data_IF_373952186937
#
_entry.id   IF_373952186937
#
_cell.length_a   1.000
_cell.length_b   1.000
_cell.length_c   1.000
_cell.angle_alpha   90.00
_cell.angle_beta   90.00
_cell.angle_gamma   90.00
#
_symmetry.space_group_name_H-M   'P 1'
#
loop_
_entity.id
_entity.type
_entity.pdbx_description
1 polymer ?
#
# COMPACT_ATOMS: atom_id res chain seq x y z
N UNK A 1 -11.62 21.73 -26.36
CA UNK A 1 -10.06 22.11 -26.31
C UNK A 1 -9.53 20.98 -26.22
N UNK A 2 -7.91 20.64 -26.97
CA UNK A 2 -7.39 19.38 -26.47
C UNK A 2 -7.32 19.15 -24.88
N UNK A 3 -7.30 18.26 -24.27
CA UNK A 3 -7.17 17.56 -22.97
C UNK A 3 -5.71 18.10 -23.01
N UNK A 4 -4.83 18.00 -22.10
CA UNK A 4 -3.54 18.72 -21.90
C UNK A 4 -2.87 16.74 -21.11
N UNK A 5 -1.59 16.62 -21.53
CA UNK A 5 -0.86 15.81 -20.98
C UNK A 5 -0.59 15.37 -19.82
N UNK A 6 -1.41 14.22 -19.35
CA UNK A 6 -0.76 13.68 -17.57
C UNK A 6 0.69 13.62 -17.64
N UNK A 7 1.62 14.09 -16.51
CA UNK A 7 2.62 13.66 -15.99
C UNK A 7 1.93 12.04 -15.43
N UNK A 8 3.29 11.54 -15.16
CA UNK A 8 3.10 10.25 -14.28
C UNK A 8 4.46 9.67 -13.70
N UNK A 9 4.31 9.01 -12.68
CA UNK A 9 5.34 8.03 -12.41
C UNK A 9 5.05 6.76 -12.18
N UNK A 10 5.93 5.57 -12.08
CA UNK A 10 5.30 4.51 -11.84
C UNK A 10 6.38 4.23 -10.43
N UNK A 11 5.79 4.11 -9.65
CA UNK A 11 6.48 3.96 -7.98
C UNK A 11 6.50 2.52 -7.20
N UNK A 12 7.35 1.98 -6.97
CA UNK A 12 7.84 0.42 -6.00
C UNK A 12 7.70 0.66 -4.66
N UNK A 13 6.54 0.89 -3.81
CA UNK A 13 6.24 0.91 -2.74
C UNK A 13 6.79 -0.13 -1.97
N UNK A 14 7.30 0.17 -0.33
CA UNK A 14 7.89 -0.64 -0.11
C UNK A 14 8.87 -1.13 -0.10
N UNK A 15 10.29 -1.01 -0.80
CA UNK A 15 10.94 -1.31 -1.19
C UNK A 15 12.18 -0.14 -1.46
N UNK A 16 13.51 -0.45 -1.49
CA UNK A 16 14.27 0.13 -1.64
C UNK A 16 15.27 -0.37 -3.09
N UNK A 17 14.72 -1.51 -3.66
CA UNK A 17 15.02 -2.42 -5.12
C UNK A 17 13.74 -1.77 -6.48
N UNK A 18 14.49 -1.74 -7.28
CA UNK A 18 13.17 -1.29 -8.58
C UNK A 18 12.87 -2.82 -8.85
N UNK A 19 11.63 -3.18 -9.11
CA UNK A 19 11.28 -4.05 -9.38
C UNK A 19 10.88 -5.17 -8.41
N UNK A 20 10.60 -4.46 -6.95
CA UNK A 20 10.73 -5.59 -5.91
C UNK A 20 9.14 -4.32 -5.11
N UNK A 21 8.81 -4.52 -4.08
CA UNK A 21 7.52 -3.91 -3.18
C UNK A 21 6.42 -4.12 -3.96
N UNK A 22 5.13 -3.11 -3.79
CA UNK A 22 3.93 -2.86 -4.61
C UNK A 22 4.23 -1.86 -5.77
N UNK A 23 3.78 -2.26 -6.45
CA UNK A 23 4.17 -0.94 -7.64
C UNK A 23 2.44 0.20 -7.88
N UNK A 24 2.43 1.00 -7.91
CA UNK A 24 1.51 2.29 -8.21
C UNK A 24 2.04 3.28 -9.10
N UNK A 25 1.26 3.35 -10.47
CA UNK A 25 1.28 4.50 -11.21
C UNK A 25 0.86 5.63 -10.86
N UNK A 26 1.32 6.84 -9.99
CA UNK A 26 0.91 8.21 -9.81
C UNK A 26 1.11 8.96 -11.18
N UNK A 27 -0.53 9.58 -11.46
CA UNK A 27 -0.90 10.69 -12.50
C UNK A 27 -0.82 11.95 -11.57
N UNK A 28 -0.46 12.99 -12.25
CA UNK A 28 -0.64 14.20 -11.76
C UNK A 28 -1.62 14.95 -12.71
N UNK A 29 -2.21 15.66 -12.49
CA UNK A 29 -3.45 16.24 -12.41
C UNK A 29 -3.20 17.50 -12.61
N UNK A 30 -3.51 18.39 -14.03
CA UNK A 30 -3.57 20.11 -13.70
C UNK A 30 -4.73 20.54 -14.47
N UNK A 31 -5.77 19.49 -14.42
CA UNK A 31 -7.17 19.88 -15.03
C UNK A 31 -7.64 18.53 -14.48
N UNK A 32 -9.33 18.80 -14.50
CA UNK A 32 -9.90 17.68 -13.77
C UNK A 32 -10.28 17.06 -15.26
N UNK A 33 -10.45 15.07 -14.80
CA UNK A 33 -10.89 14.51 -15.65
C UNK A 33 -12.06 13.63 -14.82
N UNK A 34 -12.80 13.14 -15.96
CA UNK A 34 -14.18 12.62 -15.63
C UNK A 34 -13.68 11.18 -14.94
N UNK A 35 -14.19 10.27 -14.43
CA UNK A 35 -14.27 9.02 -14.07
C UNK A 35 -13.88 8.30 -15.00
N UNK A 36 -14.39 8.19 -16.14
CA UNK A 36 -14.43 7.20 -17.37
C UNK A 36 -12.90 7.40 -17.70
N UNK A 37 -12.20 8.49 -17.99
CA UNK A 37 -11.24 8.28 -17.68
C UNK A 37 -9.82 8.32 -17.70
N UNK A 38 -10.51 8.32 -15.91
CA UNK A 38 -9.61 7.69 -14.92
C UNK A 38 -9.67 6.24 -14.46
N UNK A 39 -10.70 6.01 -14.98
CA UNK A 39 -10.63 4.42 -15.06
C UNK A 39 -9.68 3.61 -15.79
N UNK A 40 -10.10 4.40 -17.33
CA UNK A 40 -9.46 4.39 -18.55
C UNK A 40 -8.35 3.61 -18.29
N UNK A 41 -7.35 4.97 -18.14
CA UNK A 41 -5.98 5.22 -17.88
C UNK A 41 -5.22 4.13 -16.57
N UNK A 42 -6.54 3.84 -15.45
CA UNK A 42 -5.90 3.03 -14.81
C UNK A 42 -5.79 1.32 -15.07
N UNK A 43 -7.21 0.86 -16.00
CA UNK A 43 -7.16 -0.02 -16.63
C UNK A 43 -5.86 -0.21 -17.59
N UNK A 44 -5.59 0.51 -18.00
CA UNK A 44 -4.17 0.42 -19.27
C UNK A 44 -2.56 0.38 -18.72
N UNK A 45 -2.74 0.99 -17.22
CA UNK A 45 -1.91 0.51 -16.67
C UNK A 45 -1.52 -0.85 -16.11
N UNK A 46 -2.63 -1.25 -16.04
CA UNK A 46 -2.60 -2.74 -15.26
C UNK A 46 -1.82 -3.20 -13.50
N UNK A 47 -1.49 -1.66 -13.46
CA UNK A 47 -1.01 -2.34 -12.26
C UNK A 47 -2.25 -2.58 -10.66
N UNK A 48 -1.58 -2.76 -9.82
CA UNK A 48 -2.84 -2.96 -8.39
C UNK A 48 -3.19 -1.70 -8.28
N UNK A 49 -2.81 -0.54 -8.41
CA UNK A 49 -3.62 1.10 -8.25
C UNK A 49 -2.90 1.59 -9.17
N UNK A 50 -3.54 2.42 -9.37
CA UNK A 50 -3.01 4.04 -10.36
C UNK A 50 -4.06 5.14 -9.39
N UNK A 51 -3.11 6.06 -8.91
CA UNK A 51 -3.39 7.20 -8.48
C UNK A 51 -3.50 8.57 -9.08
N UNK A 52 -3.96 9.48 -8.81
CA UNK A 52 -4.49 10.54 -9.32
C UNK A 52 -4.70 11.55 -8.53
N UNK A 53 -3.44 12.41 -8.63
CA UNK A 53 -2.77 13.54 -7.04
C UNK A 53 -3.33 14.96 -8.22
N UNK A 54 -4.22 15.48 -7.09
CA UNK A 54 -4.90 16.94 -7.35
C UNK A 54 -4.32 18.35 -6.87
N UNK A 55 -3.36 19.06 -7.14
CA UNK A 55 -3.03 19.94 -6.44
C UNK A 55 -4.71 21.19 -5.62
N UNK A 56 -4.69 20.98 -4.19
CA UNK A 56 -5.69 21.80 -3.49
C UNK A 56 -5.17 22.84 -3.29
N UNK A 57 -6.03 24.19 -3.68
CA UNK A 57 -5.73 25.49 -2.85
C UNK A 57 -4.79 25.50 -1.89
N UNK A 58 -3.52 26.02 -1.76
CA UNK A 58 -2.70 26.24 -0.56
C UNK A 58 -3.49 27.14 0.61
N UNK A 59 -3.57 26.59 1.72
CA UNK A 59 -4.12 26.67 3.20
C UNK A 59 -2.71 27.38 3.69
N UNK A 60 -1.99 28.33 4.43
CA UNK A 60 -0.92 28.89 4.68
C UNK A 60 0.04 27.75 5.32
N UNK A 61 -0.20 26.17 5.67
CA UNK A 61 0.97 26.07 6.81
C UNK A 61 1.16 24.60 6.17
N UNK A 62 0.62 23.63 5.28
CA UNK A 62 0.54 22.38 4.95
C UNK A 62 0.06 22.37 3.13
N UNK A 63 1.02 21.74 2.20
CA UNK A 63 0.54 21.51 1.02
C UNK A 63 -0.57 20.09 1.10
N UNK A 64 -1.51 20.55 0.38
CA UNK A 64 -2.45 19.69 0.58
C UNK A 64 -3.21 19.29 -1.32
N UNK A 65 -3.50 17.80 -0.95
CA UNK A 65 -3.86 17.73 -2.65
C UNK A 65 -5.19 16.79 -2.66
N UNK A 66 -6.03 16.68 -3.40
CA UNK A 66 -6.52 15.70 -4.11
C UNK A 66 -6.21 14.51 -4.33
N UNK A 67 -6.78 13.10 -3.62
CA UNK A 67 -5.78 11.87 -3.88
C UNK A 67 -6.90 10.63 -4.11
N UNK A 68 -7.01 10.28 -5.52
CA UNK A 68 -7.99 8.87 -5.69
C UNK A 68 -7.25 7.74 -6.22
N UNK A 69 -7.41 6.82 -5.76
CA UNK A 69 -6.98 5.48 -6.17
C UNK A 69 -8.08 4.64 -6.87
N UNK A 70 -7.42 3.99 -8.07
CA UNK A 70 -8.19 3.43 -9.11
C UNK A 70 -7.49 1.84 -9.16
N UNK A 71 -8.18 0.51 -8.95
CA UNK A 71 -7.87 -0.56 -9.50
C UNK A 71 -7.72 -0.41 -10.94
N UNK A 72 -7.39 -1.14 -12.13
CA UNK A 72 -8.25 -1.39 -13.36
C UNK A 72 -9.61 -1.88 -13.18
N UNK A 73 -10.05 -1.84 -12.31
CA UNK A 73 -11.62 -2.12 -12.91
C UNK A 73 -12.56 -0.96 -11.81
N UNK A 74 -12.11 -0.50 -10.74
CA UNK A 74 -12.89 0.15 -9.77
C UNK A 74 -12.39 1.58 -8.93
N UNK A 75 -12.66 2.34 -8.79
CA UNK A 75 -12.35 3.19 -7.52
C UNK A 75 -12.33 2.55 -5.96
N UNK A 76 -10.94 2.93 -5.75
CA UNK A 76 -11.20 2.42 -3.67
C UNK A 76 -11.03 3.59 -2.60
N UNK A 77 -11.52 3.11 -2.23
CA UNK A 77 -12.09 4.31 -0.77
C UNK A 77 -10.38 4.92 0.11
N UNK A 78 -9.40 3.84 0.19
CA UNK A 78 -8.07 3.65 0.65
C UNK A 78 -7.37 2.63 0.12
N UNK A 79 -5.85 3.24 -0.12
CA UNK A 79 -4.52 2.42 -0.64
C UNK A 79 -3.61 2.73 0.29
N UNK A 80 -3.07 1.61 0.93
CA UNK A 80 -1.72 2.14 1.20
C UNK A 80 -0.53 2.40 0.89
N UNK A 81 -0.09 1.45 -0.04
CA UNK A 81 0.97 1.37 -0.93
C UNK A 81 1.39 2.91 -2.02
N UNK A 82 -0.05 3.12 -2.76
CA UNK A 82 -0.46 3.72 -3.47
C UNK A 82 -0.49 4.89 -2.76
N UNK A 83 -0.64 5.79 -1.68
CA UNK A 83 -0.64 6.80 -0.65
C UNK A 83 0.99 6.99 -0.74
N UNK A 84 1.65 5.94 -0.07
CA UNK A 84 3.00 5.84 0.15
C UNK A 84 3.95 6.47 -1.47
N UNK A 85 3.48 5.60 -2.25
CA UNK A 85 3.67 6.27 -3.99
C UNK A 85 3.81 7.47 -4.11
N UNK A 86 2.54 8.11 -4.16
CA UNK A 86 1.87 9.52 -4.44
C UNK A 86 3.09 10.46 -3.24
N UNK A 87 2.96 10.53 -2.31
CA UNK A 87 3.49 11.22 -1.25
C UNK A 87 5.32 10.83 -1.65
N UNK A 88 5.73 9.68 -1.66
CA UNK A 88 7.41 9.82 -2.12
C UNK A 88 7.46 10.84 -4.04
N UNK A 89 6.66 10.52 -4.66
CA UNK A 89 6.59 11.27 -5.96
C UNK A 89 6.69 12.91 -5.77
N UNK A 90 6.01 13.51 -4.58
CA UNK A 90 5.45 14.79 -4.20
C UNK A 90 6.72 14.89 -3.42
N UNK A 91 7.51 14.34 -2.58
CA UNK A 91 8.77 14.69 -1.79
C UNK A 91 9.99 14.76 -2.74
N UNK A 92 10.06 13.93 -3.83
CA UNK A 92 11.17 13.72 -4.82
C UNK A 92 10.68 14.46 -6.46
N UNK A 93 9.62 15.60 -6.80
CA UNK A 93 9.40 16.35 -7.71
C UNK A 93 9.54 17.36 -7.45
N UNK A 94 10.07 17.88 -6.34
CA UNK A 94 10.27 19.57 -6.17
C UNK A 94 8.57 19.96 -6.02
N UNK A 95 8.04 19.73 -6.03
CA UNK A 95 6.87 19.88 -6.22
C UNK A 95 6.23 20.77 -4.64
N UNK A 96 6.75 20.75 -3.93
CA UNK A 96 6.21 20.63 -1.94
C UNK A 96 7.96 20.31 -1.62
N UNK A 97 8.09 21.66 -0.43
CA UNK A 97 8.89 22.06 0.08
C UNK A 97 8.93 21.84 1.59
N UNK A 98 7.86 20.93 1.86
CA UNK A 98 7.29 20.55 3.26
C UNK A 98 7.53 18.80 3.66
N UNK A 99 8.25 18.76 4.69
CA UNK A 99 7.92 16.87 5.09
C UNK A 99 6.96 16.98 5.87
N UNK A 100 6.19 17.46 5.21
CA UNK A 100 4.58 16.83 5.47
C UNK A 100 3.87 16.90 4.24
N UNK A 101 2.99 16.19 3.68
CA UNK A 101 1.41 16.40 2.94
C UNK A 101 0.38 15.75 3.53
N UNK A 102 -0.59 16.63 3.06
CA UNK A 102 -1.86 16.14 3.64
C UNK A 102 -2.63 16.03 1.88
N UNK A 103 -3.15 14.83 2.19
CA UNK A 103 -4.29 14.27 0.94
C UNK A 103 -5.88 14.13 1.47
N UNK A 104 -6.50 14.83 1.02
CA UNK A 104 -7.99 14.92 1.02
C UNK A 104 -8.21 13.56 -0.05
N UNK A 105 -9.27 12.73 0.46
CA UNK A 105 -9.75 11.44 -0.01
C UNK A 105 -10.85 11.00 0.49
N UNK A 106 -11.51 9.93 -0.21
CA UNK A 106 -12.70 9.67 -0.14
C UNK A 106 -13.51 9.14 1.92
N UNK A 107 -12.18 8.43 2.65
CA UNK A 107 -11.67 8.26 3.41
C UNK A 107 -11.31 9.35 4.42
N UNK A 108 -11.85 10.72 4.34
CA UNK A 108 -11.09 11.76 4.71
C UNK A 108 -9.88 12.27 4.30
N UNK A 109 -8.96 12.93 5.33
CA UNK A 109 -7.40 13.54 5.17
C UNK A 109 -6.67 12.44 5.69
N UNK A 110 -5.59 12.11 5.00
CA UNK A 110 -4.75 11.01 5.20
C UNK A 110 -3.13 12.09 5.11
N UNK A 111 -2.44 11.95 5.76
CA UNK A 111 -1.27 12.18 6.04
C UNK A 111 -0.45 11.68 6.17
N UNK A 112 1.03 12.22 4.97
CA UNK A 112 2.18 11.92 4.95
C UNK A 112 3.58 12.53 5.29
N UNK A 113 4.38 12.25 5.87
CA UNK A 113 5.55 12.39 6.63
C UNK A 113 6.67 11.79 5.96
N UNK A 114 8.06 12.75 4.96
CA UNK A 114 8.95 12.64 5.32
C UNK A 114 10.28 12.11 6.58
N UNK A 115 10.72 11.02 6.67
CA UNK A 115 10.93 10.43 7.78
C UNK A 115 12.94 10.50 7.37
N UNK A 116 13.86 10.65 8.41
CA UNK A 116 14.73 10.52 7.92
C UNK A 116 15.29 8.69 8.32
N UNK A 117 16.48 8.19 7.24
CA UNK A 117 16.95 7.08 7.31
C UNK A 117 18.11 7.32 8.16
N UNK A 118 18.09 6.75 9.63
CA UNK A 118 19.19 7.17 10.55
C UNK A 118 20.41 6.42 10.02
N UNK A 119 20.09 4.59 9.75
CA UNK A 119 21.47 4.09 9.17
C UNK A 119 22.11 5.21 7.90
N UNK A 120 21.72 5.84 7.11
CA UNK A 120 22.46 6.13 6.27
C UNK A 120 22.96 7.69 6.37
N UNK A 121 22.52 8.10 7.83
CA UNK A 121 23.63 9.64 8.05
C UNK A 121 24.69 9.30 8.51
N UNK A 122 25.36 7.93 9.06
CA UNK A 122 26.73 7.73 8.96
C UNK A 122 27.52 7.10 7.20
N UNK A 123 26.61 6.76 6.34
CA UNK A 123 27.31 6.25 5.63
C UNK A 123 26.44 6.70 4.35
N UNK A 124 27.03 7.33 3.65
CA UNK A 124 26.89 7.60 1.80
C UNK A 124 26.52 6.54 1.22
N UNK A 125 25.60 5.86 0.50
CA UNK A 125 25.36 5.04 -0.08
C UNK A 125 25.52 5.80 -1.73
N UNK A 126 26.40 5.55 -2.32
CA UNK A 126 26.68 6.14 -3.51
C UNK A 126 26.20 4.99 -4.80
N UNK A 127 25.49 5.06 -4.63
CA UNK A 127 25.21 4.26 -6.50
C UNK A 127 24.24 5.69 -7.27
N UNK A 128 25.20 5.66 -8.56
CA UNK A 128 25.47 6.64 -9.41
C UNK A 128 25.80 8.14 -9.53
N UNK A 129 26.51 8.37 -8.61
CA UNK A 129 27.00 9.91 -7.81
C UNK A 129 26.69 11.29 -8.34
N UNK A 130 25.30 10.81 -7.39
CA UNK A 130 24.45 11.26 -6.97
C UNK A 130 23.56 10.94 -5.67
N UNK A 131 24.11 11.91 -4.49
CA UNK A 131 23.87 11.50 -3.39
C UNK A 131 22.26 11.74 -2.92
N UNK A 132 21.51 10.41 -3.48
CA UNK A 132 19.96 10.70 -2.87
C UNK A 132 19.54 10.23 -1.56
N UNK A 133 19.12 11.43 -1.12
CA UNK A 133 19.03 10.92 0.39
C UNK A 133 17.93 10.20 0.76
N UNK A 134 18.48 8.83 1.72
CA UNK A 134 17.37 7.96 1.89
C UNK A 134 16.48 8.49 3.18
N UNK A 135 15.22 8.11 2.99
CA UNK A 135 13.97 8.38 3.60
C UNK A 135 13.04 7.17 3.42
N UNK A 136 12.33 7.21 4.92
CA UNK A 136 10.83 6.24 4.87
C UNK A 136 9.81 7.53 5.18
N UNK A 137 8.97 7.10 3.97
CA UNK A 137 7.72 7.66 3.56
C UNK A 137 7.01 7.13 5.22
N UNK A 138 6.26 7.69 6.08
CA UNK A 138 5.43 7.84 7.31
C UNK A 138 4.22 7.68 6.24
N UNK A 139 2.97 7.10 6.47
CA UNK A 139 1.86 7.15 6.43
C UNK A 139 1.22 6.97 8.14
N UNK A 140 -0.17 7.73 8.18
CA UNK A 140 -1.18 7.59 9.72
C UNK A 140 -2.09 7.23 9.22
N UNK A 141 -2.36 5.78 9.65
CA UNK A 141 -3.43 5.15 9.38
C UNK A 141 -4.88 4.97 10.91
N UNK A 142 -5.83 4.77 10.80
CA UNK A 142 -6.78 4.24 12.02
C UNK A 142 -6.14 3.43 12.16
N UNK A 143 -6.57 2.75 13.52
CA UNK A 143 -6.16 1.43 14.24
C UNK A 143 -7.64 0.85 13.66
N UNK A 144 -6.91 -0.78 13.26
CA UNK A 144 -8.08 -1.71 13.29
C UNK A 144 -8.15 -2.69 14.22
N UNK A 145 -9.28 -3.01 14.81
CA UNK A 145 -9.25 -4.24 16.18
C UNK A 145 -9.74 -5.21 15.87
N UNK A 146 -9.36 -6.43 15.93
CA UNK A 146 -9.85 -7.83 15.43
C UNK A 146 -10.54 -8.24 17.00
N UNK A 147 -11.70 -8.94 16.95
CA UNK A 147 -12.24 -10.21 17.53
C UNK A 147 -11.71 -11.60 17.33
N UNK A 148 -12.23 -12.25 18.51
CA UNK A 148 -12.11 -13.97 18.22
C UNK A 148 -13.08 -14.30 17.18
N UNK A 149 -12.20 -14.96 16.40
CA UNK A 149 -13.23 -16.03 15.15
C UNK A 149 -13.88 -16.88 15.65
N UNK A 150 -15.06 -17.06 16.11
CA UNK A 150 -15.68 -17.91 16.59
C UNK A 150 -16.90 -18.24 15.64
N UNK A 151 -16.77 -19.13 14.90
CA UNK A 151 -17.15 -19.39 13.84
C UNK A 151 -17.27 -21.20 13.55
N UNK A 152 -18.55 -21.54 12.94
CA UNK A 152 -18.79 -23.08 12.37
C UNK A 152 -17.50 -22.95 10.46
N UNK A 153 -17.26 -21.60 10.24
CA UNK A 153 -16.59 -21.85 9.04
C UNK A 153 -15.05 -22.07 9.00
N UNK A 154 -14.17 -22.70 10.41
CA UNK A 154 -13.30 -22.76 10.46
C UNK A 154 -12.86 -24.17 8.95
N UNK A 155 -13.49 -24.71 8.98
CA UNK A 155 -13.82 -25.53 8.19
C UNK A 155 -13.21 -25.01 6.28
N UNK A 156 -14.25 -24.06 5.79
CA UNK A 156 -14.40 -23.45 4.47
C UNK A 156 -12.56 -22.71 5.00
N UNK A 157 -12.16 -22.13 5.65
CA UNK A 157 -10.91 -21.49 5.95
C UNK A 157 -9.87 -22.28 5.74
N UNK A 158 -9.54 -23.29 6.55
CA UNK A 158 -9.00 -24.44 6.15
C UNK A 158 -8.37 -25.24 4.96
N UNK A 159 -10.24 -25.22 4.36
CA UNK A 159 -9.89 -25.48 3.10
C UNK A 159 -9.25 -24.83 2.22
N UNK A 160 -9.36 -22.83 2.45
CA UNK A 160 -9.10 -22.24 1.11
C UNK A 160 -7.68 -21.96 1.46
N UNK A 161 -7.07 -22.09 2.41
CA UNK A 161 -5.44 -22.16 2.55
C UNK A 161 -4.93 -23.66 2.70
N UNK A 162 -5.64 -24.66 2.00
CA UNK A 162 -4.84 -25.86 1.43
C UNK A 162 -5.31 -26.54 2.72
N UNK A 163 -5.44 -26.54 3.54
CA UNK A 163 -4.92 -27.50 5.14
C UNK A 163 -4.16 -26.84 5.52
N UNK A 164 -3.60 -26.07 5.41
CA UNK A 164 -2.57 -24.89 6.33
C UNK A 164 -2.99 -25.19 7.89
N UNK A 165 -1.95 -25.74 8.64
CA UNK A 165 -1.91 -25.43 10.13
C UNK A 165 -2.12 -24.29 10.30
N UNK A 166 -3.10 -23.61 11.39
CA UNK A 166 -3.60 -22.49 11.64
C UNK A 166 -3.14 -22.88 13.43
N UNK A 167 -2.68 -21.61 14.14
CA UNK A 167 -2.97 -21.34 15.08
C UNK A 167 -3.61 -20.39 15.71
N UNK A 168 -4.27 -19.35 15.48
CA UNK A 168 -4.60 -18.43 15.71
C UNK A 168 -6.11 -17.87 14.14
N UNK A 169 -7.02 -17.61 14.32
CA UNK A 169 -8.15 -16.66 13.65
C UNK A 169 -8.90 -15.60 13.91
N UNK A 170 -8.37 -14.55 13.46
CA UNK A 170 -9.17 -13.34 14.30
C UNK A 170 -9.76 -12.67 12.61
N UNK A 171 -10.72 -12.10 13.13
CA UNK A 171 -11.86 -11.02 12.52
C UNK A 171 -11.51 -9.60 12.55
N UNK A 172 -10.91 -8.58 11.90
CA UNK A 172 -10.86 -6.90 11.82
C UNK A 172 -11.90 -6.51 11.78
N UNK A 173 -12.54 -5.46 12.39
CA UNK A 173 -14.08 -5.11 12.91
C UNK A 173 -14.30 -4.01 11.91
N UNK A 174 -13.43 -3.17 11.57
CA UNK A 174 -13.53 -1.93 9.95
C UNK A 174 -13.43 -2.66 8.72
N UNK A 175 -12.40 -2.97 8.39
CA UNK A 175 -12.16 -3.63 7.26
C UNK A 175 -13.14 -5.18 6.77
N UNK A 176 -13.04 -5.77 7.90
CA UNK A 176 -14.16 -7.00 8.11
C UNK A 176 -12.97 -8.14 7.07
N UNK A 177 -11.85 -8.16 7.61
CA UNK A 177 -10.83 -9.02 7.25
C UNK A 177 -10.69 -10.27 8.02
N UNK A 178 -10.27 -11.34 7.37
CA UNK A 178 -9.65 -12.34 8.31
C UNK A 178 -8.41 -12.64 8.49
N UNK A 179 -7.91 -12.21 9.39
CA UNK A 179 -6.10 -12.59 10.33
C UNK A 179 -6.16 -13.82 10.66
N UNK A 180 -5.26 -14.61 10.05
CA UNK A 180 -5.04 -15.80 10.33
C UNK A 180 -3.25 -16.27 10.73
N UNK A 181 -2.79 -16.61 12.03
CA UNK A 181 -2.13 -16.51 12.04
C UNK A 181 -1.15 -17.98 11.66
N UNK A 182 -0.19 -18.68 11.28
CA UNK A 182 0.28 -19.60 10.78
C UNK A 182 1.55 -19.80 11.34
N UNK A 183 1.92 -21.31 11.78
CA UNK A 183 3.02 -21.33 12.69
C UNK A 183 4.13 -20.80 12.72
N UNK A 184 4.74 -20.37 11.47
CA UNK A 184 6.17 -19.67 11.25
C UNK A 184 6.05 -18.77 9.47
N UNK A 185 7.04 -17.75 9.84
CA UNK A 185 7.04 -17.36 8.09
C UNK A 185 7.36 -18.71 6.89
N UNK A 186 8.06 -19.38 7.54
CA UNK A 186 8.24 -20.47 6.54
C UNK A 186 7.04 -20.97 6.03
N UNK A 187 5.87 -21.50 6.58
CA UNK A 187 4.71 -21.49 6.62
C UNK A 187 3.56 -20.59 5.60
N UNK A 188 4.05 -19.45 5.83
CA UNK A 188 3.09 -18.02 5.24
C UNK A 188 4.17 -17.81 4.11
N UNK A 189 5.39 -18.47 3.68
CA UNK A 189 6.03 -18.51 2.30
C UNK A 189 5.93 -19.80 1.33
N UNK A 190 6.01 -20.52 2.18
CA UNK A 190 5.45 -22.04 1.46
C UNK A 190 3.96 -21.98 0.69
N UNK A 191 3.01 -21.41 1.73
CA UNK A 191 1.61 -21.53 1.25
C UNK A 191 1.03 -21.37 -0.14
N UNK A 192 0.31 -22.43 -0.30
CA UNK A 192 -0.48 -22.02 -1.82
C UNK A 192 -2.35 -21.99 -1.29
N UNK A 193 -2.74 -21.07 -1.19
CA UNK A 193 -3.97 -21.00 -0.99
C UNK A 193 -5.12 -21.33 -2.36
N UNK A 194 -6.02 -21.95 -1.97
CA UNK A 194 -7.02 -22.14 -3.10
C UNK A 194 -7.44 -20.68 -3.26
N UNK A 195 -7.41 -20.16 -4.15
CA UNK A 195 -7.63 -18.76 -4.48
C UNK A 195 -9.38 -18.73 -4.74
N UNK A 196 -9.54 -19.29 -5.80
CA UNK A 196 -11.56 -19.84 -5.55
C UNK A 196 -12.26 -19.66 -4.61
N UNK A 197 -11.51 -20.83 -3.22
CA UNK A 197 -12.19 -21.10 -2.03
C UNK A 197 -11.87 -19.71 -1.42
N UNK A 198 -10.70 -18.76 -1.20
CA UNK A 198 -10.48 -17.79 -0.46
C UNK A 198 -11.95 -16.65 -0.97
N UNK A 199 -12.69 -16.52 -2.16
CA UNK A 199 -13.87 -15.93 -2.38
C UNK A 199 -15.40 -16.60 -1.25
N UNK A 200 -14.93 -17.82 -0.95
CA UNK A 200 -16.16 -17.99 0.05
C UNK A 200 -16.41 -18.33 1.31
N UNK A 201 -14.56 -17.44 1.54
CA UNK A 201 -14.45 -17.26 3.09
C UNK A 201 -15.48 -16.16 3.79
N UNK A 202 -15.74 -16.08 4.85
CA UNK A 202 -16.51 -15.10 5.91
C UNK A 202 -15.89 -14.12 5.65
N UNK A 203 -16.27 -12.44 5.88
CA UNK A 203 -15.63 -11.50 5.77
C UNK A 203 -15.45 -10.89 4.54
N UNK A 204 -15.56 -9.78 4.29
CA UNK A 204 -16.17 -8.33 3.25
C UNK A 204 -14.73 -8.45 1.87
N UNK A 205 -13.54 -8.51 2.08
CA UNK A 205 -12.23 -7.98 0.91
C UNK A 205 -11.50 -9.69 1.22
N UNK A 206 -10.47 -9.93 2.45
CA UNK A 206 -9.91 -11.57 1.73
C UNK A 206 -9.56 -11.61 3.57
N UNK A 207 -8.41 -12.60 2.99
CA UNK A 207 -7.49 -13.48 4.02
C UNK A 207 -6.03 -12.82 4.34
N UNK A 208 -5.58 -12.35 5.19
CA UNK A 208 -4.77 -11.86 5.73
C UNK A 208 -3.90 -13.20 6.03
N UNK A 209 -2.87 -13.54 5.94
CA UNK A 209 -1.59 -15.19 6.76
C UNK A 209 -0.63 -14.24 7.30
N UNK A 210 -0.37 -14.57 8.26
CA UNK A 210 1.10 -14.09 9.22
C UNK A 210 1.44 -15.30 9.76
N UNK A 211 2.78 -15.13 9.99
CA UNK A 211 3.61 -16.18 10.59
C UNK A 211 4.93 -15.14 11.50
N UNK A 212 5.29 -15.52 12.80
CA UNK A 212 6.91 -15.28 13.25
C UNK A 212 7.64 -15.56 12.78
N UNK A 213 8.83 -14.75 12.58
CA UNK A 213 10.33 -14.44 11.15
C UNK A 213 11.25 -15.27 12.06
N UNK A 214 12.13 -15.94 11.87
CA UNK A 214 12.77 -16.53 12.29
C UNK A 214 13.92 -15.62 13.15
N UNK A 215 14.91 -14.87 14.49
CA UNK A 215 15.34 -14.80 14.47
C UNK A 215 16.78 -13.82 13.74
N UNK A 216 17.21 -14.61 13.24
CA UNK A 216 18.10 -14.23 12.01
C UNK A 216 17.74 -13.50 11.21
N UNK A 217 16.37 -13.20 10.48
CA UNK A 217 15.88 -12.76 9.57
C UNK A 217 15.70 -11.11 9.21
N UNK A 218 15.98 -10.77 10.50
CA UNK A 218 15.60 -9.41 10.87
C UNK A 218 14.64 -8.77 10.67
N UNK A 219 13.68 -9.83 10.82
CA UNK A 219 11.98 -9.37 10.61
C UNK A 219 11.64 -9.66 11.94
N UNK A 220 9.89 -9.34 12.08
CA UNK A 220 9.12 -9.50 13.09
C UNK A 220 8.13 -10.44 12.80
N UNK A 221 7.93 -10.56 11.82
CA UNK A 221 6.93 -11.62 11.13
C UNK A 221 7.04 -11.41 9.62
N UNK A 222 6.16 -12.80 8.63
CA UNK A 222 6.16 -12.29 7.20
C UNK A 222 4.49 -12.32 6.95
N UNK A 223 3.82 -11.62 6.12
CA UNK A 223 2.66 -11.11 5.93
C UNK A 223 2.16 -11.35 4.71
N UNK A 224 1.18 -12.05 4.23
CA UNK A 224 0.18 -12.10 2.91
C UNK A 224 -1.31 -11.69 3.00
N UNK A 225 -1.44 -11.31 2.31
CA UNK A 225 -3.05 -10.55 1.68
C UNK A 225 -3.47 -11.03 0.49
N UNK A 226 -4.76 -12.26 0.60
CA UNK A 226 -5.36 -12.04 -0.36
C UNK A 226 -6.79 -11.88 -0.46
N UNK A 227 -7.23 -11.16 -1.59
CA UNK A 227 -8.11 -10.29 -1.57
C UNK A 227 -8.92 -10.71 -3.09
N UNK A 228 -9.29 -11.95 -3.11
CA UNK A 228 -9.74 -12.19 -4.68
C UNK A 228 -11.35 -11.82 -4.65
N UNK A 229 -11.64 -11.05 -3.65
CA UNK A 229 -13.12 -10.72 -4.22
C UNK A 229 -13.22 -9.05 -4.32
N UNK A 230 -12.02 -8.34 -4.61
CA UNK A 230 -11.76 -7.18 -5.39
C UNK A 230 -11.04 -7.30 -6.64
N UNK A 231 -10.97 -8.90 -7.25
CA UNK A 231 -10.45 -8.56 -8.18
C UNK A 231 -8.41 -9.19 -8.65
N UNK A 232 -8.34 -9.21 -7.11
CA UNK A 232 -6.87 -9.01 -6.83
C UNK A 232 -6.46 -10.26 -6.17
N UNK A 233 -5.88 -11.31 -6.76
CA UNK A 233 -5.56 -12.75 -6.37
C UNK A 233 -4.57 -12.75 -4.72
N UNK A 234 -3.61 -11.84 -5.03
CA UNK A 234 -2.61 -11.44 -4.10
C UNK A 234 -2.07 -10.22 -4.13
N UNK A 235 -2.56 -9.21 -2.50
CA UNK A 235 -2.37 -7.47 -2.88
C UNK A 235 -0.69 -7.52 -3.47
N UNK A 236 0.48 -8.01 -3.10
CA UNK A 236 1.58 -8.26 -3.75
C UNK A 236 2.45 -9.27 -4.00
N UNK A 237 2.80 -9.47 -4.83
CA UNK A 237 3.21 -10.98 -5.51
C UNK A 237 5.35 -10.65 -5.62
N UNK A 238 5.05 -9.59 -5.50
CA UNK A 238 6.73 -9.36 -5.34
C UNK A 238 7.66 -8.89 -4.13
N UNK A 239 6.82 -8.39 -3.34
CA UNK A 239 6.93 -8.70 -1.55
C UNK A 239 7.41 -7.65 -1.19
N UNK A 240 7.64 -6.96 -0.36
CA UNK A 240 7.98 -5.43 0.33
C UNK A 240 8.44 -5.56 1.51
N UNK A 241 8.63 -4.80 2.64
CA UNK A 241 9.40 -4.51 3.88
C UNK A 241 8.42 -3.02 4.11
N UNK A 242 7.59 -3.33 5.16
CA UNK A 242 6.99 -2.19 5.93
C UNK A 242 7.44 -2.38 7.53
N UNK A 243 7.64 -1.36 8.09
CA UNK A 243 7.76 -0.37 9.98
C UNK A 243 6.81 -0.60 10.12
N UNK A 244 5.40 -1.50 11.02
CA UNK A 244 4.39 -0.81 11.67
C UNK A 244 5.10 -0.83 12.85
N UNK A 245 3.91 0.47 13.28
CA UNK A 245 4.57 0.87 14.81
C UNK A 245 2.48 1.28 15.40
N UNK A 246 2.31 0.70 16.24
CA UNK A 246 0.61 1.29 16.86
C UNK A 246 0.98 1.80 18.14
N UNK A 247 0.54 2.76 17.71
CA UNK A 247 0.75 4.58 18.61
C UNK A 247 -1.07 3.45 19.47
N UNK A 248 -0.86 2.95 20.67
CA UNK A 248 -1.92 2.63 21.67
C UNK A 248 -2.86 3.80 21.88
N UNK A 249 -1.83 4.72 22.26
CA UNK A 249 -2.56 6.00 23.37
C UNK A 249 -3.67 6.70 22.18
N UNK A 250 -3.20 6.64 20.44
CA UNK A 250 -4.28 7.63 19.79
C UNK A 250 -5.04 6.63 18.69
N UNK A 251 -4.43 4.83 19.34
CA UNK A 251 -5.40 3.99 17.96
C UNK A 251 -5.33 4.42 16.87
N UNK A 252 -3.87 4.48 16.94
CA UNK A 252 -3.47 4.56 14.93
C UNK A 252 -2.48 3.40 14.86
N UNK A 253 -2.23 3.57 13.59
CA UNK A 253 -1.21 2.72 12.69
C UNK A 253 -0.27 3.43 12.04
N UNK A 254 1.14 3.71 12.53
CA UNK A 254 2.19 4.58 11.59
C UNK A 254 2.75 3.07 10.74
N UNK A 255 2.73 3.66 9.39
CA UNK A 255 3.16 2.40 8.36
C UNK A 255 4.22 3.57 7.42
N UNK A 256 5.65 2.94 7.79
CA UNK A 256 6.76 3.22 7.62
C UNK A 256 7.00 2.38 6.27
N UNK A 257 7.41 2.88 4.75
CA UNK A 257 8.06 2.48 3.88
C UNK A 257 8.90 3.35 3.02
N UNK A 258 10.01 2.38 2.38
CA UNK A 258 10.31 3.11 1.31
C UNK A 258 10.17 3.12 0.13
N UNK A 259 10.30 3.97 -0.68
CA UNK A 259 10.11 3.78 -2.36
C UNK A 259 10.99 4.12 -3.40
N UNK A 260 11.32 3.78 -4.39
CA UNK A 260 11.58 3.70 -5.82
C UNK A 260 10.83 3.54 -6.67
N UNK A 261 11.25 5.53 -7.35
CA UNK A 261 10.41 5.94 -9.11
C UNK A 261 11.47 4.81 -9.66
N UNK A 262 10.60 4.02 -10.97
CA UNK A 262 11.17 3.30 -11.88
C UNK A 262 11.20 3.33 -13.19
N UNK A 263 9.85 4.42 -13.37
CA UNK A 263 9.61 4.97 -14.48
C UNK A 263 8.73 6.29 -14.70
N UNK A 264 8.88 6.98 -15.35
CA UNK A 264 8.17 8.19 -15.82
C UNK A 264 8.08 8.52 -17.23
N UNK A 265 6.76 9.64 -17.04
CA UNK A 265 6.70 9.32 -18.56
C UNK A 265 5.13 10.58 -18.64
N UNK A 266 4.37 10.51 -19.53
CA UNK A 266 3.47 11.10 -19.79
C UNK A 266 2.21 10.22 -20.64
N UNK A 267 1.00 10.63 -19.64
CA UNK A 267 -0.18 10.13 -20.67
C UNK A 267 -1.04 11.05 -21.61
N UNK A 268 -1.23 10.35 -23.04
CA UNK A 268 -1.67 11.69 -24.05
C UNK A 268 -2.96 11.41 -23.82
N UNK A 269 -3.80 12.04 -24.14
CA UNK A 269 -5.71 12.61 -23.95
C UNK A 269 -6.28 12.03 -25.44
#
# INVERSE_FOLDING_TARGET
MAKKAVKYSVVDAFTDSAFKGNPAAVCLLEEERDDQWLQAVAAEFKLSETCYLTRLTESDSTPRFGLRWFTPSNEVELCGHATLAAAYTLFNSGLVKSDIVEFATLSGILKAKKVPDVKTANGLNTHNGEAQESYFVELNFPADPSNEFNSGDVSVISKALDGASMVEIRRTTVTDDLLVVLPSAKAVTDLQPQIDAIRQCPGSRGVIVTGIAPPESGYDFYSRFFCPKHGIDEASPRGGAINVHLDEQNQRVLLRGKAVMVMEGTVLA
#
